data_IF_436989174538
#
_entry.id   IF_436989174538
#
_cell.length_a   1.000
_cell.length_b   1.000
_cell.length_c   1.000
_cell.angle_alpha   90.00
_cell.angle_beta   90.00
_cell.angle_gamma   90.00
#
_symmetry.space_group_name_H-M   'P 1'
#
loop_
_entity.id
_entity.type
_entity.pdbx_description
1 polymer ?
#
# COMPACT_ATOMS: atom_id res chain seq x y z
N UNK A 1 -12.93 -25.05 -22.88
CA UNK A 1 -13.62 -25.12 -22.75
C UNK A 1 -14.70 -24.21 -22.34
N UNK A 2 -14.77 -23.00 -22.77
CA UNK A 2 -15.30 -21.66 -22.22
C UNK A 2 -17.15 -21.63 -22.58
N UNK A 3 -17.63 -20.95 -21.79
CA UNK A 3 -19.09 -20.46 -22.76
C UNK A 3 -19.08 -20.28 -24.37
N UNK A 4 -17.87 -19.46 -24.47
CA UNK A 4 -17.90 -18.72 -26.06
C UNK A 4 -17.20 -20.31 -26.89
N UNK A 5 -16.68 -21.25 -26.43
CA UNK A 5 -16.20 -22.71 -27.74
C UNK A 5 -18.05 -22.99 -27.64
N UNK A 6 -18.76 -23.61 -26.65
CA UNK A 6 -20.02 -23.86 -26.79
C UNK A 6 -21.16 -22.63 -27.53
N UNK A 7 -21.06 -21.33 -27.14
CA UNK A 7 -21.68 -20.54 -28.42
C UNK A 7 -21.42 -20.94 -29.57
N UNK A 8 -19.90 -20.43 -30.00
CA UNK A 8 -19.37 -20.79 -31.42
C UNK A 8 -19.97 -22.41 -31.93
N UNK A 9 -19.36 -23.38 -31.27
CA UNK A 9 -20.28 -24.65 -31.63
C UNK A 9 -21.61 -24.65 -32.39
N UNK A 10 -22.04 -24.07 -31.58
CA UNK A 10 -24.08 -24.18 -31.59
C UNK A 10 -24.36 -22.87 -32.66
N UNK A 11 -23.86 -21.54 -32.99
CA UNK A 11 -23.86 -20.97 -33.68
C UNK A 11 -23.51 -21.11 -35.37
N UNK A 12 -22.39 -22.30 -35.23
CA UNK A 12 -21.73 -22.73 -36.52
C UNK A 12 -22.93 -24.34 -37.03
N UNK A 13 -23.48 -24.84 -36.57
CA UNK A 13 -23.99 -25.61 -36.61
C UNK A 13 -25.39 -25.65 -37.03
N UNK A 14 -25.62 -25.76 -37.98
CA UNK A 14 -27.24 -25.79 -38.87
C UNK A 14 -27.46 -27.34 -38.53
N UNK A 15 -28.80 -27.86 -37.90
CA UNK A 15 -29.68 -27.97 -37.94
C UNK A 15 -30.14 -29.44 -36.88
N UNK A 16 -30.81 -29.19 -35.64
CA UNK A 16 -31.37 -30.25 -34.92
C UNK A 16 -30.62 -30.11 -33.37
N UNK A 17 -29.44 -29.10 -33.25
CA UNK A 17 -28.54 -29.04 -31.66
C UNK A 17 -28.70 -27.87 -31.18
N UNK A 18 -29.53 -27.24 -31.62
CA UNK A 18 -29.66 -25.44 -30.88
C UNK A 18 -30.26 -25.90 -29.78
N UNK A 19 -31.04 -26.69 -29.71
CA UNK A 19 -31.63 -26.56 -28.00
C UNK A 19 -30.84 -27.30 -27.24
N UNK A 20 -30.16 -28.21 -27.69
CA UNK A 20 -28.72 -28.99 -27.12
C UNK A 20 -27.74 -27.41 -26.06
N UNK A 21 -27.56 -26.87 -27.40
CA UNK A 21 -26.53 -25.57 -27.30
C UNK A 21 -26.96 -24.98 -25.92
N UNK A 22 -28.23 -24.37 -26.09
CA UNK A 22 -28.84 -23.85 -25.33
C UNK A 22 -28.94 -24.70 -23.30
N UNK A 23 -29.19 -25.68 -23.93
CA UNK A 23 -29.01 -26.17 -22.30
C UNK A 23 -27.77 -26.75 -21.79
N UNK A 24 -26.85 -27.34 -22.29
CA UNK A 24 -25.13 -27.20 -22.10
C UNK A 24 -24.99 -25.61 -21.42
N UNK A 25 -25.34 -24.91 -21.92
CA UNK A 25 -24.74 -23.39 -21.23
C UNK A 25 -26.08 -23.27 -20.22
N UNK A 26 -27.12 -23.20 -19.78
CA UNK A 26 -27.70 -23.44 -18.98
C UNK A 26 -27.57 -24.30 -17.99
N UNK A 27 -27.23 -25.55 -17.74
CA UNK A 27 -26.24 -26.53 -16.69
C UNK A 27 -24.77 -25.75 -16.23
N UNK A 28 -24.20 -25.48 -17.08
CA UNK A 28 -22.94 -24.86 -17.11
C UNK A 28 -23.36 -23.13 -16.45
N UNK A 29 -23.92 -22.47 -16.62
CA UNK A 29 -24.25 -21.82 -15.47
C UNK A 29 -25.21 -22.26 -14.63
N UNK A 30 -26.12 -22.90 -14.01
CA UNK A 30 -26.52 -23.66 -13.01
C UNK A 30 -26.17 -24.42 -12.21
N UNK A 31 -25.22 -24.98 -12.80
CA UNK A 31 -23.88 -25.26 -11.66
C UNK A 31 -23.59 -24.70 -10.84
N UNK A 32 -22.44 -23.96 -11.38
CA UNK A 32 -22.15 -23.23 -10.74
C UNK A 32 -22.56 -22.31 -9.97
N UNK A 33 -23.88 -21.73 -10.13
CA UNK A 33 -24.74 -21.14 -9.36
C UNK A 33 -25.19 -21.22 -8.47
N UNK A 34 -25.48 -22.63 -8.52
CA UNK A 34 -26.09 -23.66 -7.35
C UNK A 34 -24.80 -23.87 -6.37
N UNK A 35 -23.79 -24.55 -6.47
CA UNK A 35 -22.83 -25.27 -5.85
C UNK A 35 -22.26 -23.40 -4.88
N UNK A 36 -22.92 -22.15 -5.66
CA UNK A 36 -22.20 -20.88 -4.89
C UNK A 36 -23.24 -20.66 -3.28
N UNK A 37 -24.99 -21.12 -4.30
CA UNK A 37 -25.52 -20.70 -3.22
C UNK A 37 -25.44 -21.61 -2.03
N UNK A 38 -24.86 -23.14 -2.35
CA UNK A 38 -24.95 -23.95 -1.55
C UNK A 38 -23.83 -23.70 -0.13
N UNK A 39 -22.61 -23.67 -0.96
CA UNK A 39 -21.54 -23.15 -0.57
C UNK A 39 -21.24 -21.94 0.80
N UNK A 40 -22.01 -20.72 0.12
CA UNK A 40 -22.82 -19.83 0.77
C UNK A 40 -23.46 -19.58 2.51
N UNK A 41 -24.52 -21.19 2.29
CA UNK A 41 -25.20 -21.39 3.26
C UNK A 41 -24.58 -22.22 4.50
N UNK A 42 -23.59 -23.21 3.97
CA UNK A 42 -23.00 -24.78 4.14
C UNK A 42 -21.74 -24.62 4.33
N UNK A 43 -20.70 -24.72 5.40
CA UNK A 43 -19.45 -24.42 5.74
C UNK A 43 -18.96 -26.01 5.04
N UNK A 44 -20.14 -27.14 5.50
CA UNK A 44 -19.04 -28.40 4.82
C UNK A 44 -19.25 -28.56 3.26
N UNK A 45 -20.44 -28.01 2.68
CA UNK A 45 -20.56 -27.63 1.10
C UNK A 45 -19.22 -27.10 0.84
N UNK A 46 -19.19 -25.54 1.40
CA UNK A 46 -18.31 -24.86 1.21
C UNK A 46 -16.60 -25.33 0.85
N UNK A 47 -16.78 -26.38 2.37
CA UNK A 47 -15.41 -27.18 2.37
C UNK A 47 -14.52 -28.26 1.20
N UNK A 48 -16.33 -28.46 0.62
CA UNK A 48 -16.44 -29.67 -0.44
C UNK A 48 -16.01 -29.57 -1.36
N UNK A 49 -16.46 -28.50 -2.10
CA UNK A 49 -16.52 -27.64 -3.26
C UNK A 49 -15.09 -26.74 -3.97
N UNK A 50 -14.84 -25.65 -2.95
CA UNK A 50 -13.57 -24.71 -2.51
C UNK A 50 -12.16 -25.19 -2.14
N UNK A 51 -12.68 -26.44 -1.22
CA UNK A 51 -11.57 -27.38 -0.32
C UNK A 51 -11.57 -26.29 1.41
N UNK A 52 -10.44 -26.67 1.96
CA UNK A 52 -10.28 -25.67 3.11
C UNK A 52 -8.87 -25.47 3.45
N UNK A 53 -8.38 -24.90 4.29
CA UNK A 53 -7.25 -24.19 4.60
C UNK A 53 -6.54 -25.53 5.47
N UNK A 54 -5.64 -25.98 5.32
CA UNK A 54 -4.82 -26.84 6.29
C UNK A 54 -3.54 -26.17 6.90
N UNK A 55 -3.31 -26.08 8.36
CA UNK A 55 -2.55 -25.95 9.04
C UNK A 55 -1.11 -26.55 8.54
N UNK A 56 0.32 -25.94 8.38
CA UNK A 56 1.50 -26.80 8.18
C UNK A 56 2.18 -26.91 9.21
N UNK A 57 2.18 -25.69 9.81
CA UNK A 57 3.12 -25.31 11.22
C UNK A 57 2.30 -24.49 12.02
N UNK A 58 2.13 -24.85 13.04
CA UNK A 58 1.56 -24.78 14.08
C UNK A 58 2.55 -24.44 15.54
N UNK A 59 2.49 -23.44 16.40
CA UNK A 59 3.53 -23.05 17.69
C UNK A 59 4.90 -23.66 17.22
N UNK A 60 5.29 -23.26 16.21
CA UNK A 60 6.91 -23.16 15.59
C UNK A 60 7.23 -25.05 15.31
N UNK A 61 6.01 -25.78 15.01
CA UNK A 61 6.46 -27.15 14.95
C UNK A 61 5.34 -27.38 13.38
N UNK A 62 6.25 -28.25 12.68
CA UNK A 62 5.85 -28.81 11.47
C UNK A 62 5.05 -29.81 11.65
N UNK A 63 3.84 -29.28 11.16
CA UNK A 63 2.61 -31.18 11.52
C UNK A 63 2.23 -31.55 9.94
N UNK A 64 3.48 -33.00 10.34
CA UNK A 64 3.76 -34.05 9.29
C UNK A 64 2.33 -34.83 8.75
N UNK A 65 1.54 -35.06 10.17
CA UNK A 65 0.32 -35.26 9.38
C UNK A 65 -0.18 -34.51 8.12
N UNK A 66 -0.53 -33.34 8.49
CA UNK A 66 -0.80 -32.32 7.84
C UNK A 66 -0.61 -32.49 6.31
N UNK A 67 0.83 -32.37 6.08
CA UNK A 67 1.89 -32.35 5.18
C UNK A 67 1.44 -33.34 4.26
N UNK A 68 1.47 -34.53 5.08
CA UNK A 68 1.17 -36.18 4.35
C UNK A 68 -0.41 -36.07 3.94
N UNK A 69 -1.56 -35.31 4.39
CA UNK A 69 -2.36 -35.16 3.95
C UNK A 69 -2.86 -34.51 2.46
N UNK A 70 -1.81 -33.09 2.57
CA UNK A 70 -1.95 -32.50 1.16
C UNK A 70 -0.69 -32.89 0.54
N UNK A 71 0.03 -33.91 0.56
CA UNK A 71 0.48 -34.54 -0.19
C UNK A 71 1.77 -33.72 -0.11
N UNK A 72 2.25 -32.34 0.73
CA UNK A 72 3.46 -31.60 0.55
C UNK A 72 4.79 -32.38 1.32
N UNK A 73 5.63 -32.62 0.39
CA UNK A 73 7.04 -32.98 1.12
C UNK A 73 7.61 -31.71 2.10
N UNK A 74 9.10 -31.99 2.73
CA UNK A 74 9.57 -30.96 3.50
C UNK A 74 10.22 -30.07 2.38
N UNK A 75 10.47 -30.67 1.17
CA UNK A 75 11.27 -29.59 0.40
C UNK A 75 10.26 -28.85 -0.45
N UNK A 76 8.73 -29.10 -0.56
CA UNK A 76 8.07 -28.38 -1.24
C UNK A 76 7.48 -27.31 0.12
N UNK A 77 7.43 -27.70 1.34
CA UNK A 77 6.96 -26.81 2.59
C UNK A 77 8.32 -25.41 2.52
N UNK A 78 9.61 -25.88 2.48
CA UNK A 78 10.79 -25.09 2.04
C UNK A 78 10.78 -24.31 1.16
N UNK A 79 9.94 -24.60 0.13
CA UNK A 79 9.59 -23.57 -1.21
C UNK A 79 9.04 -22.93 -0.99
N UNK A 80 7.62 -22.83 -0.42
CA UNK A 80 6.43 -22.36 0.02
C UNK A 80 6.95 -21.03 0.49
N UNK A 81 7.73 -21.88 1.52
CA UNK A 81 8.67 -20.78 3.01
C UNK A 81 9.20 -19.88 2.14
N UNK A 82 10.32 -20.07 1.38
CA UNK A 82 11.24 -19.11 0.86
C UNK A 82 10.15 -18.01 -0.01
N UNK A 83 9.38 -18.62 -0.53
CA UNK A 83 8.19 -17.47 -1.74
C UNK A 83 7.44 -16.88 -0.50
N UNK A 84 7.73 -16.62 0.42
CA UNK A 84 7.21 -15.87 1.87
C UNK A 84 8.20 -14.98 2.00
N UNK A 85 9.37 -15.26 1.88
CA UNK A 85 10.63 -14.89 2.55
C UNK A 85 11.01 -14.78 4.11
N UNK A 86 10.50 -16.62 4.34
CA UNK A 86 10.85 -17.34 5.63
C UNK A 86 11.69 -18.49 4.90
N UNK A 87 13.18 -18.00 5.37
CA UNK A 87 14.39 -18.72 5.09
C UNK A 87 14.54 -20.07 5.97
N UNK A 88 14.11 -19.82 7.46
CA UNK A 88 14.21 -20.57 7.95
C UNK A 88 12.75 -21.03 8.89
N UNK A 89 12.75 -22.62 9.14
CA UNK A 89 11.44 -22.68 9.71
C UNK A 89 11.53 -22.92 11.29
N UNK A 90 12.83 -22.26 11.89
CA UNK A 90 12.65 -21.72 12.88
C UNK A 90 12.07 -20.15 13.40
N UNK A 91 11.57 -19.61 12.43
CA UNK A 91 11.61 -18.02 12.50
C UNK A 91 10.33 -18.59 12.23
N UNK A 92 9.53 -19.36 11.93
CA UNK A 92 8.05 -19.57 11.42
C UNK A 92 6.85 -19.67 13.11
N UNK A 93 6.00 -18.95 13.43
CA UNK A 93 5.56 -19.34 14.33
C UNK A 93 4.26 -20.13 14.16
N UNK A 94 3.46 -19.82 12.57
CA UNK A 94 2.10 -20.43 12.58
C UNK A 94 2.25 -20.02 10.93
N UNK A 95 1.71 -20.86 10.15
CA UNK A 95 1.50 -21.65 8.48
C UNK A 95 0.09 -22.05 7.97
N UNK A 96 -0.11 -21.73 7.30
CA UNK A 96 -1.56 -22.04 6.96
C UNK A 96 -1.49 -22.14 5.05
N UNK A 97 -1.65 -23.86 4.62
CA UNK A 97 -1.78 -23.92 2.77
C UNK A 97 -3.43 -23.69 2.81
N UNK A 98 -3.47 -22.39 1.64
CA UNK A 98 -4.52 -22.47 1.19
C UNK A 98 -5.30 -23.54 0.09
N UNK A 99 -6.18 -23.83 -0.13
CA UNK A 99 -6.98 -24.29 -1.35
C UNK A 99 -6.19 -23.96 -2.58
N UNK A 100 -6.21 -22.28 -2.94
CA UNK A 100 -5.04 -22.07 -3.58
C UNK A 100 -3.91 -22.86 -4.02
N UNK A 101 -3.05 -23.80 -3.29
CA UNK A 101 -1.90 -23.89 -3.01
C UNK A 101 -1.19 -22.69 -2.57
N UNK A 102 -1.71 -21.76 -2.13
CA UNK A 102 -1.47 -20.38 -1.44
C UNK A 102 -0.34 -20.69 0.08
N UNK A 103 0.62 -20.59 0.41
CA UNK A 103 1.29 -20.83 2.08
C UNK A 103 1.10 -18.94 2.54
N UNK A 104 0.11 -19.15 3.67
CA UNK A 104 0.32 -17.27 4.43
C UNK A 104 1.04 -18.29 5.94
N UNK A 105 2.12 -17.02 6.26
CA UNK A 105 3.36 -17.21 7.09
C UNK A 105 3.14 -16.10 8.07
N UNK A 106 2.84 -16.73 9.23
CA UNK A 106 2.85 -15.92 10.57
C UNK A 106 4.13 -16.25 11.27
N UNK A 107 5.38 -14.89 10.85
CA UNK A 107 6.64 -15.31 11.97
C UNK A 107 6.62 -15.01 13.37
N UNK A 108 7.75 -15.65 14.13
CA UNK A 108 7.66 -14.99 15.40
C UNK A 108 7.95 -13.47 15.35
N UNK A 109 7.40 -13.51 16.79
CA UNK A 109 7.52 -11.61 17.25
C UNK A 109 8.97 -10.97 16.85
N UNK A 110 10.14 -11.84 17.42
CA UNK A 110 11.39 -10.86 17.53
C UNK A 110 11.80 -11.38 15.87
N UNK A 111 10.86 -12.26 15.07
CA UNK A 111 11.49 -11.78 13.85
C UNK A 111 10.48 -11.42 12.45
N UNK A 112 9.31 -10.80 13.30
CA UNK A 112 9.05 -9.47 12.51
C UNK A 112 9.56 -7.90 12.59
N UNK A 113 9.71 -7.72 11.12
CA UNK A 113 9.38 -6.45 11.03
C UNK A 113 9.07 -5.27 12.30
N UNK A 114 9.95 -4.36 12.88
CA UNK A 114 9.37 -3.50 13.64
C UNK A 114 8.15 -2.58 13.02
N UNK A 115 7.40 -2.11 14.08
CA UNK A 115 6.37 -1.24 13.53
C UNK A 115 6.19 -0.49 14.14
N UNK A 116 6.04 1.02 13.98
CA UNK A 116 5.88 2.60 14.55
C UNK A 116 5.27 2.34 16.00
N UNK A 117 4.45 1.58 16.40
CA UNK A 117 4.10 1.04 17.91
C UNK A 117 5.08 0.09 18.86
N UNK A 118 5.88 -0.25 18.11
CA UNK A 118 6.47 -1.53 19.11
C UNK A 118 7.61 -0.57 19.62
N UNK A 119 8.20 0.48 19.43
CA UNK A 119 9.18 1.71 19.71
C UNK A 119 8.50 3.11 19.95
N UNK A 120 7.24 2.85 20.20
CA UNK A 120 6.23 3.87 21.05
C UNK A 120 6.20 5.16 20.04
N UNK A 121 6.65 5.06 18.73
CA UNK A 121 6.66 6.39 18.13
C UNK A 121 5.24 6.67 17.66
N UNK A 122 4.76 7.73 17.62
CA UNK A 122 3.21 8.08 17.30
C UNK A 122 3.76 8.95 15.94
N UNK A 123 2.86 7.98 15.14
CA UNK A 123 3.02 8.69 13.40
C UNK A 123 1.89 9.17 13.05
N UNK A 124 1.72 10.26 12.38
CA UNK A 124 -0.05 10.29 11.63
C UNK A 124 -0.38 9.50 10.73
N UNK A 125 -1.63 9.57 10.87
CA UNK A 125 -2.19 8.70 9.61
C UNK A 125 -1.75 9.18 8.19
N UNK A 126 -1.20 8.55 7.48
CA UNK A 126 -1.41 9.42 5.68
C UNK A 126 -2.53 8.92 5.27
N UNK A 127 -3.24 10.20 4.45
CA UNK A 127 -4.32 9.30 3.24
C UNK A 127 -3.28 9.49 2.21
N UNK A 128 -3.65 8.41 1.47
CA UNK A 128 -3.75 8.18 0.09
C UNK A 128 -3.47 9.42 -1.12
N UNK A 129 -2.62 9.37 -1.49
CA UNK A 129 -1.89 10.17 -2.83
C UNK A 129 -3.37 11.10 -3.60
N UNK A 130 -3.15 11.75 -3.96
CA UNK A 130 -4.73 12.35 -4.57
C UNK A 130 -3.65 12.48 -6.25
N UNK A 131 -4.25 11.84 -7.02
CA UNK A 131 -3.83 12.04 -8.71
C UNK A 131 -4.13 13.74 -9.24
N UNK A 132 -3.95 14.36 -9.34
CA UNK A 132 -4.30 15.87 -9.58
C UNK A 132 -3.58 16.30 -10.84
N UNK A 133 -2.95 15.20 -11.91
CA UNK A 133 -2.53 15.56 -13.21
C UNK A 133 -2.41 14.04 -13.82
N UNK A 134 -2.91 13.89 -14.81
CA UNK A 134 -2.97 12.30 -15.71
C UNK A 134 -3.10 12.70 -17.21
N UNK A 135 -2.21 12.01 -17.62
CA UNK A 135 -1.61 12.44 -18.95
C UNK A 135 -1.67 14.07 -19.72
N UNK A 136 -1.49 15.06 -18.95
CA UNK A 136 -1.39 16.22 -19.26
C UNK A 136 -2.43 17.16 -19.25
N UNK A 137 -3.71 16.21 -18.24
CA UNK A 137 -4.93 16.91 -17.85
C UNK A 137 -5.18 16.83 -16.54
N UNK A 138 -5.51 18.28 -16.25
CA UNK A 138 -5.90 18.29 -14.60
C UNK A 138 -7.11 17.66 -14.15
N UNK A 139 -7.04 16.98 -13.25
CA UNK A 139 -7.88 16.65 -12.42
C UNK A 139 -8.72 17.14 -11.53
N UNK A 140 -9.93 18.14 -11.53
CA UNK A 140 -10.44 19.49 -10.60
C UNK A 140 -10.95 18.48 -9.76
N UNK A 141 -11.35 17.21 -9.99
CA UNK A 141 -12.43 16.98 -8.45
C UNK A 141 -10.99 16.40 -7.43
N UNK A 142 -10.23 15.62 -7.88
CA UNK A 142 -9.14 14.98 -6.94
C UNK A 142 -7.91 16.06 -6.43
N UNK A 143 -7.99 17.31 -7.36
CA UNK A 143 -7.40 18.47 -7.06
C UNK A 143 -8.04 19.51 -6.10
N UNK A 144 -9.28 19.59 -5.87
CA UNK A 144 -10.27 20.33 -5.15
C UNK A 144 -10.64 19.24 -3.18
N UNK A 145 -10.47 17.96 -3.68
CA UNK A 145 -10.24 17.00 -2.50
C UNK A 145 -9.20 17.28 -1.84
N UNK A 146 -7.81 17.48 -2.45
CA UNK A 146 -6.48 17.56 -2.01
C UNK A 146 -6.46 18.88 -1.10
N UNK A 147 -7.46 19.98 -1.06
CA UNK A 147 -7.40 20.97 -0.49
C UNK A 147 -7.02 22.04 -1.62
N UNK A 148 -6.54 22.10 -2.94
CA UNK A 148 -5.87 22.65 -3.76
C UNK A 148 -6.68 23.01 -4.74
N UNK A 149 -5.95 24.19 -5.65
CA UNK A 149 -6.74 24.57 -6.90
C UNK A 149 -5.94 24.81 -7.62
N UNK A 150 -6.53 25.27 -9.41
CA UNK A 150 -6.07 25.18 -10.46
C UNK A 150 -4.45 26.09 -10.26
N UNK A 151 -4.68 27.17 -9.35
CA UNK A 151 -4.15 28.65 -9.61
C UNK A 151 -3.16 27.80 -8.67
N UNK A 152 -3.00 27.53 -7.43
CA UNK A 152 -2.16 26.72 -6.77
C UNK A 152 -0.97 25.47 -7.57
N UNK A 153 -1.56 24.62 -8.18
CA UNK A 153 -0.71 23.60 -8.82
C UNK A 153 -0.15 24.14 -9.98
N UNK A 154 -0.63 25.16 -11.00
CA UNK A 154 0.25 26.19 -11.53
C UNK A 154 1.14 26.85 -11.31
N UNK A 155 1.19 27.40 -9.65
CA UNK A 155 2.48 27.98 -8.93
C UNK A 155 3.44 27.11 -8.92
N UNK A 156 2.94 25.65 -8.28
CA UNK A 156 3.70 24.98 -8.47
C UNK A 156 4.60 24.25 -9.32
N UNK A 157 4.04 24.22 -10.48
CA UNK A 157 4.38 23.67 -11.62
C UNK A 157 6.00 24.97 -11.92
N UNK A 158 4.65 25.84 -12.11
CA UNK A 158 6.20 26.79 -12.67
C UNK A 158 7.76 27.39 -11.75
N UNK A 159 7.37 26.61 -10.38
CA UNK A 159 8.73 26.59 -9.53
C UNK A 159 9.54 25.44 -10.38
N UNK A 160 9.16 24.37 -10.95
CA UNK A 160 9.82 23.15 -11.63
C UNK A 160 10.14 23.61 -13.36
N UNK A 161 9.86 24.77 -13.23
CA UNK A 161 9.63 25.26 -15.02
C UNK A 161 8.79 24.04 -15.71
N UNK A 162 7.94 23.31 -15.66
CA UNK A 162 7.18 22.51 -16.33
C UNK A 162 6.17 23.10 -16.56
N UNK A 163 5.60 22.81 -18.07
CA UNK A 163 3.94 22.96 -18.24
C UNK A 163 3.19 21.89 -18.34
N UNK A 164 1.53 21.98 -18.12
CA UNK A 164 1.01 21.13 -17.75
C UNK A 164 0.90 19.93 -19.21
N UNK A 165 1.14 20.20 -20.38
CA UNK A 165 1.08 19.42 -21.03
C UNK A 165 2.06 18.14 -21.53
N UNK A 166 3.52 18.82 -20.59
CA UNK A 166 4.26 17.75 -20.59
C UNK A 166 4.52 16.55 -19.21
N UNK A 167 3.95 16.80 -17.94
CA UNK A 167 3.19 16.08 -16.97
C UNK A 167 2.58 14.72 -17.38
N UNK A 168 3.38 13.92 -17.18
CA UNK A 168 2.51 12.41 -17.53
C UNK A 168 1.49 12.19 -16.66
N UNK A 169 2.07 12.36 -14.75
CA UNK A 169 1.62 12.05 -13.88
C UNK A 169 1.70 13.12 -12.75
N UNK A 170 0.52 13.89 -11.94
CA UNK A 170 1.05 14.36 -10.69
C UNK A 170 0.42 13.96 -9.66
N UNK A 171 1.00 14.31 -8.40
CA UNK A 171 0.29 13.46 -7.02
C UNK A 171 0.63 14.59 -6.30
N UNK A 172 -0.81 14.76 -5.16
CA UNK A 172 -0.53 15.41 -4.03
C UNK A 172 -0.73 14.37 -2.95
N UNK A 173 0.23 14.94 -2.10
CA UNK A 173 0.57 13.92 -0.50
C UNK A 173 -0.37 14.08 0.59
N UNK A 174 0.00 13.52 1.02
CA UNK A 174 -0.90 14.15 2.81
C UNK A 174 -0.59 15.37 3.74
N UNK A 175 0.91 15.61 2.71
CA UNK A 175 1.50 17.11 3.45
C UNK A 175 1.11 18.00 2.35
N UNK A 176 0.66 17.87 1.75
CA UNK A 176 0.29 18.85 0.58
C UNK A 176 1.66 18.71 -0.62
N UNK A 177 2.35 18.04 -0.45
CA UNK A 177 3.46 17.87 -1.86
C UNK A 177 3.34 17.79 -3.18
N UNK A 178 3.44 18.12 -3.83
CA UNK A 178 3.43 17.64 -5.23
C UNK A 178 4.67 17.02 -5.67
N UNK A 179 4.40 15.95 -6.31
CA UNK A 179 5.31 15.23 -7.46
C UNK A 179 4.49 15.10 -8.69
N UNK A 180 5.77 14.85 -9.85
CA UNK A 180 5.15 14.86 -10.78
C UNK A 180 6.19 14.21 -11.97
N UNK A 181 5.88 13.48 -13.01
CA UNK A 181 6.55 12.33 -13.59
C UNK A 181 6.14 12.94 -15.01
N UNK A 182 7.35 13.48 -15.68
CA UNK A 182 6.92 13.91 -16.88
C UNK A 182 7.34 13.21 -18.27
N UNK A 183 6.45 13.20 -19.34
CA UNK A 183 6.69 12.30 -20.63
C UNK A 183 8.23 11.94 -21.08
N UNK A 184 9.49 13.24 -20.81
CA UNK A 184 10.60 13.03 -20.70
C UNK A 184 11.45 12.18 -19.83
N UNK A 185 11.40 10.55 -20.12
CA UNK A 185 12.28 9.96 -18.88
C UNK A 185 13.79 10.47 -19.12
N UNK A 186 14.21 11.10 -19.57
CA UNK A 186 15.73 11.25 -19.48
C UNK A 186 15.72 12.26 -18.97
N UNK A 187 14.93 12.86 -18.21
CA UNK A 187 14.85 14.36 -17.04
C UNK A 187 14.28 13.75 -15.84
N UNK A 188 14.71 13.81 -14.79
CA UNK A 188 14.73 13.66 -13.48
C UNK A 188 13.88 14.55 -12.69
N UNK A 189 13.12 15.00 -12.35
CA UNK A 189 12.43 15.71 -11.50
C UNK A 189 13.06 15.50 -10.30
N UNK A 190 12.80 16.87 -9.81
CA UNK A 190 13.96 16.60 -8.72
C UNK A 190 12.89 16.57 -7.68
N UNK A 191 13.56 16.05 -6.54
CA UNK A 191 12.71 15.32 -5.23
C UNK A 191 11.93 16.36 -4.55
N UNK A 192 10.52 17.08 -4.22
CA UNK A 192 10.22 18.16 -3.37
C UNK A 192 10.98 18.34 -2.26
N UNK A 193 11.25 19.70 -1.59
CA UNK A 193 12.18 19.72 -0.84
C UNK A 193 11.26 20.73 0.64
N UNK A 194 10.33 20.70 0.39
CA UNK A 194 9.67 21.30 1.42
C UNK A 194 9.68 21.02 2.72
N UNK A 195 10.20 19.46 3.12
CA UNK A 195 10.03 18.95 4.30
C UNK A 195 11.52 18.76 4.91
N UNK A 196 12.68 19.02 3.99
CA UNK A 196 13.96 19.36 4.18
C UNK A 196 14.03 21.18 4.56
N UNK A 197 13.12 22.15 3.79
CA UNK A 197 13.48 23.48 4.01
C UNK A 197 12.95 24.11 4.99
N UNK A 198 11.58 23.38 5.23
CA UNK A 198 11.12 23.29 7.06
C UNK A 198 11.73 23.11 7.83
N UNK A 199 12.48 22.18 7.25
CA UNK A 199 13.48 21.70 8.90
C UNK A 199 14.42 22.38 9.10
N UNK A 200 14.90 23.03 7.70
CA UNK A 200 16.62 24.43 8.08
C UNK A 200 15.76 25.58 8.54
N UNK A 201 14.60 25.94 7.88
CA UNK A 201 14.05 27.07 8.65
C UNK A 201 13.67 26.54 10.01
N UNK A 202 13.51 25.76 10.93
CA UNK A 202 12.95 25.91 11.86
C UNK A 202 14.13 25.78 12.87
N UNK A 203 15.20 25.31 12.67
CA UNK A 203 16.42 25.30 13.05
C UNK A 203 17.41 26.33 12.90
N UNK A 204 17.29 27.41 11.67
CA UNK A 204 17.35 28.61 11.54
C UNK A 204 16.74 29.31 12.83
N UNK A 205 15.31 29.62 12.74
CA UNK A 205 14.86 30.34 14.35
C UNK A 205 14.91 29.89 15.07
N UNK A 206 15.48 28.81 15.61
CA UNK A 206 16.06 28.16 16.56
C UNK A 206 17.41 29.11 17.07
N UNK A 207 18.29 28.82 16.19
CA UNK A 207 19.49 29.93 16.24
C UNK A 207 19.59 31.24 16.38
N UNK A 208 18.44 31.75 15.88
CA UNK A 208 18.20 33.09 15.57
C UNK A 208 17.53 33.48 17.23
N UNK A 209 16.81 32.62 17.86
CA UNK A 209 16.33 33.04 19.25
C UNK A 209 16.96 33.41 20.37
N UNK A 210 18.31 32.21 19.89
CA UNK A 210 19.52 31.76 20.73
C UNK A 210 20.58 33.16 20.94
N UNK A 211 20.35 33.30 19.82
CA UNK A 211 21.49 34.47 19.23
C UNK A 211 20.77 36.37 20.01
N UNK A 212 19.37 35.83 19.49
CA UNK A 212 19.03 37.49 19.87
C UNK A 212 18.80 37.37 21.72
N UNK A 213 18.43 36.18 22.77
CA UNK A 213 18.57 36.27 23.41
C UNK A 213 19.83 36.56 24.54
N UNK A 214 21.13 36.24 23.82
CA UNK A 214 22.29 36.77 24.30
C UNK A 214 22.89 37.72 23.84
N UNK A 215 22.17 38.81 22.78
CA UNK A 215 22.91 40.09 22.58
C UNK A 215 21.77 41.12 22.76
N UNK A 216 20.47 40.90 23.37
CA UNK A 216 19.37 42.07 23.58
C UNK A 216 20.04 42.41 25.35
N UNK A 217 20.10 43.75 25.04
CA UNK A 217 20.31 44.26 26.21
C UNK A 217 19.13 44.44 27.42
N UNK A 218 18.06 44.25 26.97
CA UNK A 218 16.71 43.74 27.58
C UNK A 218 16.38 42.88 28.27
N UNK A 219 16.52 42.46 29.87
CA UNK A 219 16.34 41.03 30.48
C UNK A 219 15.14 40.58 30.07
N UNK A 220 14.07 41.53 30.34
CA UNK A 220 12.77 40.94 29.60
C UNK A 220 12.84 39.88 28.59
N UNK A 221 13.20 40.69 27.14
CA UNK A 221 13.24 40.34 26.16
C UNK A 221 14.17 39.12 25.75
N UNK A 222 15.17 38.83 26.48
CA UNK A 222 16.43 37.80 26.68
C UNK A 222 15.70 36.42 27.52
N UNK A 223 15.01 36.55 28.01
CA UNK A 223 13.73 35.47 29.17
C UNK A 223 12.98 35.20 28.10
N UNK A 224 12.38 36.35 26.97
CA UNK A 224 11.14 35.95 25.79
C UNK A 224 11.65 34.79 24.97
N UNK A 225 12.76 35.67 24.65
CA UNK A 225 13.63 34.68 23.73
C UNK A 225 14.43 33.26 23.96
N UNK A 226 14.75 32.99 24.85
CA UNK A 226 15.35 31.97 25.34
C UNK A 226 14.15 31.00 25.58
N UNK A 227 12.63 31.50 26.37
CA UNK A 227 11.80 30.56 26.65
C UNK A 227 11.41 30.14 25.21
N UNK A 228 11.37 30.96 23.97
CA UNK A 228 10.67 30.68 22.66
C UNK A 228 11.72 29.31 21.70
N UNK A 229 13.02 29.68 22.20
CA UNK A 229 14.46 29.00 21.57
C UNK A 229 13.76 27.96 22.10
N UNK A 230 13.94 27.38 23.60
CA UNK A 230 13.46 25.96 24.22
C UNK A 230 12.27 25.44 23.91
N UNK A 231 11.48 26.29 22.78
CA UNK A 231 9.92 26.01 22.50
C UNK A 231 9.72 25.30 21.15
N UNK A 232 10.48 26.06 20.29
CA UNK A 232 11.26 25.22 18.87
C UNK A 232 12.24 24.29 19.20
N UNK A 233 12.70 24.03 20.17
CA UNK A 233 13.89 22.87 20.37
C UNK A 233 12.89 21.59 20.77
N UNK A 234 12.09 21.94 21.55
CA UNK A 234 10.94 20.58 21.46
C UNK A 234 10.41 20.35 20.90
N UNK A 235 9.75 21.24 19.58
CA UNK A 235 9.26 21.18 18.32
C UNK A 235 10.23 20.05 17.40
N UNK A 236 11.36 20.70 17.53
CA UNK A 236 12.52 20.00 16.32
C UNK A 236 12.79 18.81 16.90
N UNK A 237 12.61 18.09 18.38
CA UNK A 237 12.72 16.99 18.99
C UNK A 237 11.66 15.98 18.77
N UNK A 238 10.75 16.24 18.57
CA UNK A 238 9.57 15.53 17.76
C UNK A 238 9.40 15.69 16.53
N UNK A 239 10.19 16.83 15.67
CA UNK A 239 9.68 16.28 14.22
C UNK A 239 10.73 16.30 13.29
N UNK A 240 11.86 16.29 13.75
CA UNK A 240 13.29 16.73 12.79
C UNK A 240 13.23 14.68 12.21
N UNK A 241 12.54 13.54 12.56
CA UNK A 241 13.03 12.48 11.75
C UNK A 241 11.43 12.47 10.59
N UNK A 242 10.49 13.04 11.12
CA UNK A 242 9.70 13.32 9.83
C UNK A 242 9.67 14.28 8.87
N UNK A 243 10.72 15.40 8.59
CA UNK A 243 11.52 16.22 8.05
C UNK A 243 12.19 15.96 7.56
N UNK A 244 13.81 15.08 7.62
CA UNK A 244 14.62 14.53 7.62
C UNK A 244 14.87 14.21 5.66
N UNK A 245 13.62 13.53 5.42
CA UNK A 245 13.74 13.44 4.02
C UNK A 245 12.91 13.86 3.02
#
# INVERSE_FOLDING_TARGET
MTIGDIAAQVSTGLDSKFFHGVFAILIFAAVPFFTGILSLKNKTARDFFEGKSTVLIKDGKILEDNLKKEKYTSDELLELLRGKSAFSVAEVEFAVLEPSGELNVLLKKDSQPLTAKDIGLKVANEKEPQTVIMDGNVLDEPLSASGHNRAWLHAELEKLGVVIENVFLGQVDSYGQLTIDIYNDKLQMPSPQNKPLLLASLKKCHADLELFSLETKSKSASEMYSKNAKQIEKILNKVTYLLKE
#
